data_IF_953044943319
#
_entry.id   IF_953044943319
#
_cell.length_a   1.000
_cell.length_b   1.000
_cell.length_c   1.000
_cell.angle_alpha   90.00
_cell.angle_beta   90.00
_cell.angle_gamma   90.00
#
_symmetry.space_group_name_H-M   'P 1'
#
loop_
_entity.id
_entity.type
_entity.pdbx_description
1 polymer ?
#
# COMPACT_ATOMS: atom_id res chain seq x y z
N UNK A 1 13.19 23.91 -3.99
CA UNK A 1 11.88 22.51 -3.95
C UNK A 1 11.91 21.45 -4.34
N UNK A 2 12.26 20.65 -3.43
CA UNK A 2 12.33 19.35 -3.41
C UNK A 2 11.14 18.79 -4.22
N UNK A 3 11.49 17.86 -5.87
CA UNK A 3 10.57 17.72 -6.66
C UNK A 3 9.50 16.62 -5.75
N UNK A 4 8.36 16.49 -6.02
CA UNK A 4 7.46 15.07 -5.49
C UNK A 4 7.64 14.42 -6.93
N UNK A 5 7.55 13.31 -6.96
CA UNK A 5 6.95 12.36 -8.18
C UNK A 5 6.15 11.70 -7.70
N UNK A 6 5.52 10.67 -8.47
CA UNK A 6 4.08 9.84 -8.30
C UNK A 6 5.10 8.36 -8.69
N UNK A 7 4.58 7.71 -7.28
CA UNK A 7 5.01 6.51 -7.62
C UNK A 7 3.53 5.42 -7.11
N UNK A 8 3.67 3.84 -7.88
CA UNK A 8 2.51 3.41 -7.66
C UNK A 8 3.12 2.01 -6.95
N UNK A 9 2.64 1.60 -5.84
CA UNK A 9 3.43 0.36 -5.28
C UNK A 9 1.75 -0.79 -5.29
N UNK A 10 2.64 -2.32 -5.90
CA UNK A 10 1.25 -2.99 -5.50
C UNK A 10 1.63 -3.79 -4.32
N UNK A 11 0.51 -4.29 -3.87
CA UNK A 11 0.67 -5.70 -1.98
C UNK A 11 -0.62 -6.12 -2.33
N UNK A 12 -0.03 -7.33 -1.96
CA UNK A 12 -1.25 -8.48 -2.27
C UNK A 12 -1.04 -9.24 -0.79
N UNK A 13 -2.23 -9.30 0.08
CA UNK A 13 -2.37 -8.82 1.73
C UNK A 13 -3.02 -10.55 1.45
N UNK A 14 -3.44 -11.18 2.40
CA UNK A 14 -3.99 -12.45 2.74
C UNK A 14 -3.98 -12.34 4.29
N UNK A 15 -5.17 -12.62 4.18
CA UNK A 15 -6.42 -12.96 5.95
C UNK A 15 -7.59 -13.06 6.11
N UNK A 16 -8.32 -12.67 7.64
CA UNK A 16 -9.37 -12.50 7.19
C UNK A 16 -9.57 -10.97 7.26
N UNK A 17 -10.84 -9.99 7.05
CA UNK A 17 -11.05 -8.45 6.69
C UNK A 17 -10.26 -7.61 7.95
N UNK A 18 -10.09 -8.14 9.21
CA UNK A 18 -9.42 -7.48 10.19
C UNK A 18 -7.99 -7.41 10.07
N UNK A 19 -7.44 -8.50 9.47
CA UNK A 19 -5.80 -8.68 9.46
C UNK A 19 -5.56 -7.89 8.38
N UNK A 20 -6.18 -8.37 7.50
CA UNK A 20 -5.86 -7.29 5.60
C UNK A 20 -5.82 -5.73 6.02
N UNK A 21 -6.99 -5.64 7.14
CA UNK A 21 -7.18 -4.03 7.28
C UNK A 21 -6.45 -3.78 7.81
N UNK A 22 -5.83 -4.34 9.16
CA UNK A 22 -4.26 -4.11 9.71
C UNK A 22 -3.07 -3.68 9.29
N UNK A 23 -2.81 -4.89 8.62
CA UNK A 23 -1.61 -4.83 7.40
C UNK A 23 -1.79 -3.68 6.27
N UNK A 24 -2.75 -3.60 6.23
CA UNK A 24 -2.82 -2.43 5.14
C UNK A 24 -2.33 -0.92 5.93
N UNK A 25 -3.01 -0.85 7.39
CA UNK A 25 -2.87 0.52 7.56
C UNK A 25 -0.86 0.28 8.05
N UNK A 26 -0.86 -0.91 8.48
CA UNK A 26 0.55 -0.29 8.76
C UNK A 26 1.86 -0.28 8.05
N UNK A 27 1.28 -0.74 6.16
CA UNK A 27 2.15 -0.03 5.11
C UNK A 27 2.10 1.06 5.16
N UNK A 28 0.49 1.86 4.66
CA UNK A 28 0.61 3.30 4.69
C UNK A 28 1.07 4.34 5.96
N UNK A 29 1.05 3.69 7.09
CA UNK A 29 1.62 4.49 8.20
C UNK A 29 3.52 4.38 7.84
N UNK A 30 3.74 3.24 7.45
CA UNK A 30 5.19 3.08 7.02
C UNK A 30 5.89 4.05 6.08
N UNK A 31 4.74 3.82 4.82
CA UNK A 31 4.83 4.81 3.88
C UNK A 31 4.70 6.51 4.22
N UNK A 32 3.86 6.92 4.85
CA UNK A 32 4.01 8.51 5.33
C UNK A 32 4.88 8.47 6.31
N UNK A 33 5.62 7.83 7.54
CA UNK A 33 6.30 7.79 8.32
C UNK A 33 7.83 8.15 7.15
N UNK A 34 8.04 7.83 6.28
CA UNK A 34 8.91 7.34 4.94
C UNK A 34 9.14 9.11 4.56
N UNK A 35 7.68 9.93 4.62
CA UNK A 35 7.44 11.35 4.01
C UNK A 35 6.45 11.20 2.26
N UNK A 36 6.11 9.65 2.58
CA UNK A 36 5.08 9.86 1.07
C UNK A 36 3.93 10.31 1.67
N UNK A 37 3.08 10.71 0.33
CA UNK A 37 1.32 11.38 0.61
C UNK A 37 1.06 10.63 0.09
N UNK A 38 -0.31 9.75 0.13
CA UNK A 38 -0.84 8.74 -0.25
C UNK A 38 -1.96 9.63 -1.15
N UNK A 39 -2.19 9.16 -2.51
CA UNK A 39 -3.19 9.95 -3.42
C UNK A 39 -4.86 9.14 -3.10
N UNK A 40 -3.97 7.83 -3.85
CA UNK A 40 -5.25 6.72 -3.98
C UNK A 40 -4.94 5.43 -3.65
N UNK A 41 -6.03 4.74 -3.39
CA UNK A 41 -5.81 3.25 -2.65
C UNK A 41 -7.08 2.42 -3.75
N UNK A 42 -6.68 1.80 -4.93
CA UNK A 42 -7.28 0.90 -5.25
C UNK A 42 -7.38 -0.71 -5.30
N UNK A 43 -8.14 -0.95 -4.73
CA UNK A 43 -8.53 -2.96 -4.98
C UNK A 43 -8.45 -3.20 -6.19
N UNK A 44 -7.77 -4.00 -6.67
CA UNK A 44 -7.88 -4.77 -8.08
C UNK A 44 -7.80 -5.64 -7.75
N UNK A 45 -8.02 -6.52 -7.16
CA UNK A 45 -8.39 -8.30 -7.03
C UNK A 45 -8.61 -8.18 -5.73
N UNK A 46 -9.97 -8.81 -5.73
CA UNK A 46 -10.17 -9.82 -4.01
C UNK A 46 -10.45 -10.98 -4.31
N UNK A 47 -9.98 -12.12 -3.45
CA UNK A 47 -10.60 -13.72 -3.64
C UNK A 47 -10.91 -14.20 -2.63
N UNK A 48 -11.84 -15.20 -1.94
CA UNK A 48 -11.96 -15.74 -1.13
C UNK A 48 -10.90 -16.93 -0.94
N UNK A 49 -10.40 -17.42 0.17
CA UNK A 49 -9.26 -17.98 0.54
C UNK A 49 -9.62 -19.04 1.99
N UNK A 50 -10.34 -20.00 1.81
CA UNK A 50 -10.59 -20.67 2.87
C UNK A 50 -11.72 -20.44 3.29
N UNK A 51 -12.02 -20.37 4.69
CA UNK A 51 -13.35 -20.56 5.12
C UNK A 51 -13.67 -19.33 5.54
N UNK A 52 -13.14 -18.13 5.94
CA UNK A 52 -13.28 -17.07 6.32
C UNK A 52 -11.34 -16.27 6.07
N UNK A 53 -10.78 -16.34 4.81
CA UNK A 53 -9.97 -15.54 4.44
C UNK A 53 -10.41 -15.24 3.35
N UNK A 54 -9.24 -14.28 2.80
CA UNK A 54 -9.38 -13.69 1.38
C UNK A 54 -7.74 -13.04 1.18
N UNK A 55 -7.57 -13.18 -0.41
CA UNK A 55 -6.66 -12.33 -0.92
C UNK A 55 -6.92 -11.64 -1.75
N UNK A 56 -6.80 -10.37 -1.09
CA UNK A 56 -6.83 -8.89 -1.86
C UNK A 56 -5.36 -8.01 -2.42
N UNK A 57 -5.47 -7.57 -3.17
CA UNK A 57 -4.01 -6.93 -4.09
C UNK A 57 -4.63 -5.51 -4.31
N UNK A 58 -3.72 -4.76 -3.55
CA UNK A 58 -4.17 -3.34 -3.59
C UNK A 58 -2.92 -2.60 -4.52
N UNK A 59 -3.44 -1.41 -5.10
CA UNK A 59 -2.57 -0.10 -5.78
C UNK A 59 -2.46 0.14 -5.28
N UNK A 60 -1.71 1.17 -4.30
CA UNK A 60 -1.02 2.31 -3.60
C UNK A 60 -0.84 3.67 -4.69
N UNK A 61 -1.40 4.71 -5.08
CA UNK A 61 -0.71 5.76 -5.55
C UNK A 61 -0.37 6.39 -4.72
N UNK A 62 0.95 6.93 -4.75
CA UNK A 62 1.90 7.71 -3.77
C UNK A 62 2.09 9.20 -4.12
N UNK A 63 2.59 9.75 -3.92
CA UNK A 63 3.57 11.16 -3.90
C UNK A 63 5.18 10.71 -2.97
N UNK A 64 6.06 10.90 -3.60
CA UNK A 64 7.49 11.11 -2.70
C UNK A 64 8.35 11.79 -3.09
N UNK A 65 8.91 12.57 -2.37
CA UNK A 65 10.29 12.89 -2.13
C UNK A 65 11.47 12.34 -2.79
N UNK A 66 11.72 13.04 -4.16
CA UNK A 66 13.06 12.79 -5.07
C UNK A 66 14.32 12.27 -3.75
N UNK A 67 14.14 12.23 -3.02
CA UNK A 67 15.40 11.51 -2.04
C UNK A 67 15.26 10.49 -1.22
N UNK A 68 13.48 10.13 -1.83
CA UNK A 68 13.18 8.53 -1.49
C UNK A 68 13.80 7.27 -2.20
N UNK A 69 14.72 7.45 -3.12
CA UNK A 69 15.64 6.77 -3.57
C UNK A 69 16.35 6.00 -2.92
N UNK A 70 16.67 5.48 -2.00
CA UNK A 70 17.00 4.74 -1.09
C UNK A 70 16.47 2.87 -2.04
N UNK A 71 17.47 2.40 -2.89
CA UNK A 71 17.69 1.66 -3.33
C UNK A 71 17.12 0.15 -3.61
N UNK A 72 16.63 0.08 -5.09
CA UNK A 72 15.65 -1.30 -5.22
C UNK A 72 16.66 -2.28 -5.49
#
# INVERSE_FOLDING_TARGET
>A
MVGNKIKTEFVVLEGNSVEITSKLNEILDALQEAGAVIKDIKVNYTKEHGFDGFLVAYTIVMEVPKEMELEA
#
